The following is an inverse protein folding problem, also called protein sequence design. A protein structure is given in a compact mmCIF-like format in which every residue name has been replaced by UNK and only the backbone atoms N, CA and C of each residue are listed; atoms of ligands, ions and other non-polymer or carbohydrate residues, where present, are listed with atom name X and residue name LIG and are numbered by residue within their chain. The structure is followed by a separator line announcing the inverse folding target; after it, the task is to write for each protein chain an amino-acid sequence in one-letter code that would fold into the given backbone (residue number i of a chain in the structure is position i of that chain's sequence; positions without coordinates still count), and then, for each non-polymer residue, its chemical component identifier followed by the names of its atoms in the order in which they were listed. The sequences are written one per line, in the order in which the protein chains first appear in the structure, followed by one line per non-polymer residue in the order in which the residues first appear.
data_IF_723257831115
#
_entry.id   IF_723257831115
#
_cell.length_a   1.000
_cell.length_b   1.000
_cell.length_c   1.000
_cell.angle_alpha   90.00
_cell.angle_beta   90.00
_cell.angle_gamma   90.00
#
_symmetry.space_group_name_H-M   'P 1'
#
loop_
_entity.id
_entity.type
_entity.pdbx_description
1 polymer ?
#
# COMPACT_ATOMS: atom_id res chain seq x y z
N UNK A 1 0.81 1.19 14.18
CA UNK A 1 0.04 0.87 13.99
C UNK A 1 -0.86 2.23 13.03
N UNK A 2 -0.59 2.20 11.52
CA UNK A 2 -1.04 3.54 10.61
C UNK A 2 -2.84 3.31 11.19
N UNK A 3 -3.50 4.90 11.12
CA UNK A 3 -4.91 4.71 11.13
C UNK A 3 -6.00 3.91 10.44
N UNK A 4 -4.68 3.95 8.93
CA UNK A 4 -6.00 2.27 7.97
C UNK A 4 -5.85 1.55 8.46
N UNK A 5 -4.56 0.65 9.19
CA UNK A 5 -4.51 -0.91 9.92
C UNK A 5 -5.33 -0.80 10.80
N UNK A 6 -5.78 0.13 11.80
CA UNK A 6 -6.54 0.06 12.72
C UNK A 6 -8.06 -0.05 12.48
N UNK A 7 -8.40 1.27 10.67
CA UNK A 7 -10.13 0.58 10.78
C UNK A 7 -9.72 -0.73 9.98
N UNK A 8 -9.12 -1.62 9.63
CA UNK A 8 -9.08 -2.50 8.51
C UNK A 8 -9.47 -3.40 9.85
N UNK A 9 -8.57 -3.64 10.89
CA UNK A 9 -9.20 -4.38 12.00
C UNK A 9 -10.19 -4.44 12.73
N UNK A 10 -10.94 -3.17 13.05
CA UNK A 10 -11.87 -2.96 13.59
C UNK A 10 -13.27 -3.27 12.47
N UNK A 11 -13.40 -3.08 11.32
CA UNK A 11 -13.87 -3.86 10.39
C UNK A 11 -14.30 -5.15 10.39
N UNK A 12 -13.03 -6.02 10.37
CA UNK A 12 -13.05 -7.30 10.37
C UNK A 12 -13.70 -7.74 11.91
N UNK A 13 -13.22 -6.92 13.03
CA UNK A 13 -14.26 -6.87 14.28
C UNK A 13 -15.09 -6.82 13.93
N UNK A 14 -16.02 -5.96 13.54
CA UNK A 14 -17.80 -5.94 13.44
C UNK A 14 -18.01 -7.15 12.29
N UNK A 15 -17.35 -7.10 11.44
CA UNK A 15 -17.95 -8.18 10.36
C UNK A 15 -17.96 -9.93 11.13
N UNK A 16 -17.06 -10.13 11.99
CA UNK A 16 -17.19 -11.35 12.74
C UNK A 16 -18.08 -10.95 13.83
N UNK A 17 -18.60 -10.46 14.53
CA UNK A 17 -19.66 -10.19 15.43
C UNK A 17 -20.80 -9.93 15.01
N UNK A 18 -21.03 -9.76 13.87
CA UNK A 18 -22.16 -9.87 12.72
C UNK A 18 -22.66 -11.35 12.09
N UNK A 19 -21.56 -12.25 12.45
CA UNK A 19 -21.63 -13.10 11.74
C UNK A 19 -21.66 -13.26 10.34
N UNK A 20 -21.14 -12.69 9.54
CA UNK A 20 -21.21 -12.11 8.67
C UNK A 20 -20.00 -13.30 7.65
N UNK A 21 -19.82 -14.61 6.89
CA UNK A 21 -19.68 -15.79 6.86
C UNK A 21 -19.04 -15.56 5.59
N UNK A 22 -19.69 -14.92 4.57
CA UNK A 22 -19.38 -14.92 3.29
C UNK A 22 -18.29 -14.58 2.87
N UNK A 23 -17.67 -15.10 1.96
CA UNK A 23 -16.23 -15.81 1.38
C UNK A 23 -15.75 -13.46 1.37
N UNK A 24 -14.27 -13.30 1.40
CA UNK A 24 -13.91 -12.03 1.28
C UNK A 24 -12.33 -11.90 1.88
N UNK A 25 -11.43 -10.66 1.55
CA UNK A 25 -10.30 -11.01 1.86
C UNK A 25 -10.04 -9.84 3.32
N UNK A 26 -9.27 -10.36 3.99
CA UNK A 26 -8.86 -9.99 5.32
C UNK A 26 -7.99 -9.29 5.59
N UNK A 27 -7.35 -8.28 6.43
CA UNK A 27 -6.80 -7.55 6.89
C UNK A 27 -5.05 -8.66 6.85
N UNK A 28 -5.27 -10.08 7.45
CA UNK A 28 -4.36 -10.21 7.63
C UNK A 28 -3.77 -11.49 6.20
N UNK A 29 -4.67 -11.25 5.44
CA UNK A 29 -4.20 -11.43 4.16
C UNK A 29 -3.41 -10.39 3.06
N UNK A 30 -3.73 -9.58 3.21
CA UNK A 30 -3.01 -7.85 2.92
C UNK A 30 -1.67 -7.59 3.32
N UNK A 31 -1.58 -7.80 4.69
CA UNK A 31 -0.52 -7.79 5.67
C UNK A 31 0.57 -8.61 5.15
N UNK A 32 -0.04 -9.98 4.90
CA UNK A 32 0.99 -10.83 4.74
C UNK A 32 1.32 -10.59 3.10
N UNK A 33 0.86 -10.03 2.30
CA UNK A 33 1.52 -9.76 0.63
C UNK A 33 2.30 -8.54 1.03
N UNK A 34 2.00 -7.50 1.94
CA UNK A 34 2.68 -6.00 2.19
C UNK A 34 3.77 -6.82 2.60
N UNK A 35 3.92 -7.80 3.32
CA UNK A 35 5.03 -8.23 4.23
C UNK A 35 6.87 -8.26 3.23
N UNK A 36 5.85 -8.85 1.88
CA UNK A 36 6.55 -9.00 0.73
C UNK A 36 6.96 -8.17 -0.53
N UNK A 37 6.45 -6.92 -0.03
CA UNK A 37 6.54 -5.73 -0.71
C UNK A 37 7.98 -4.76 -0.10
N UNK A 38 8.60 -4.63 -1.14
CA UNK A 38 9.99 -4.03 -1.82
C UNK A 38 9.86 -2.31 -1.86
N UNK A 39 11.01 -1.44 -2.11
CA UNK A 39 10.80 -0.41 -2.15
C UNK A 39 12.14 0.41 -3.52
N UNK A 40 11.73 0.48 -4.36
CA UNK A 40 12.88 1.14 -5.19
C UNK A 40 12.83 2.74 -4.85
N UNK A 41 13.71 3.46 -4.60
CA UNK A 41 13.54 5.16 -4.22
C UNK A 41 14.72 5.68 -5.14
N UNK A 42 13.97 6.92 -5.39
CA UNK A 42 14.83 7.67 -6.88
C UNK A 42 14.49 9.36 -6.57
N UNK A 43 15.50 9.92 -6.81
CA UNK A 43 15.59 11.53 -7.09
C UNK A 43 15.38 11.77 -8.01
N UNK A 44 14.40 12.56 -8.51
CA UNK A 44 14.32 13.11 -10.14
C UNK A 44 15.38 14.38 -10.16
N UNK A 45 16.72 13.93 -10.91
CA UNK A 45 17.61 15.08 -10.92
C UNK A 45 17.29 16.83 -11.29
N UNK A 46 17.58 17.34 -10.93
CA UNK A 46 17.10 19.03 -10.68
C UNK A 46 16.00 19.64 -10.29
N UNK A 47 15.49 18.49 -9.21
CA UNK A 47 14.26 18.62 -8.50
C UNK A 47 14.75 18.57 -7.15
N UNK A 48 13.49 18.81 -6.34
CA UNK A 48 13.06 18.50 -4.82
C UNK A 48 12.27 17.13 -5.17
N UNK A 49 11.99 16.22 -5.96
CA UNK A 49 11.09 15.16 -6.07
C UNK A 49 11.92 14.00 -5.70
N UNK A 50 11.00 13.46 -4.73
CA UNK A 50 11.82 11.55 -4.41
C UNK A 50 10.27 11.00 -4.46
N UNK A 51 10.45 9.90 -5.55
CA UNK A 51 10.10 8.87 -5.64
C UNK A 51 10.26 7.53 -5.14
N UNK A 52 9.11 6.99 -4.61
CA UNK A 52 9.33 5.36 -4.21
C UNK A 52 8.32 4.80 -4.89
N UNK A 53 8.94 3.51 -5.19
CA UNK A 53 8.36 2.28 -6.12
C UNK A 53 7.83 1.37 -5.48
N UNK A 54 7.10 0.87 -5.08
CA UNK A 54 6.32 -0.64 -3.86
C UNK A 54 6.40 -1.26 -5.25
N UNK A 55 6.84 -2.50 -5.36
CA UNK A 55 6.82 -3.34 -5.62
C UNK A 55 6.84 -4.63 -5.06
N UNK A 56 5.78 -6.16 -5.79
CA UNK A 56 5.45 -7.05 -4.66
C UNK A 56 6.40 -7.98 -4.87
N UNK A 57 6.64 -8.99 -4.39
CA UNK A 57 7.48 -10.29 -4.37
C UNK A 57 7.45 -10.60 -5.83
N UNK A 58 6.52 -10.65 -6.68
CA UNK A 58 6.70 -11.41 -7.43
C UNK A 58 7.11 -10.25 -8.98
N UNK A 59 7.60 -8.99 -8.61
CA UNK A 59 8.08 -8.19 -9.37
C UNK A 59 7.23 -7.16 -10.29
N UNK A 60 5.75 -7.25 -9.73
CA UNK A 60 4.79 -5.92 -10.01
C UNK A 60 5.01 -5.14 -9.47
N UNK A 61 4.26 -4.10 -10.02
CA UNK A 61 4.59 -2.72 -9.40
C UNK A 61 2.99 -2.05 -8.96
N UNK A 62 3.22 -2.22 -8.06
CA UNK A 62 1.56 -2.10 -6.92
C UNK A 62 1.31 -0.38 -7.16
N UNK A 63 2.48 0.27 -6.66
CA UNK A 63 1.95 1.69 -6.60
C UNK A 63 3.44 2.45 -6.30
N UNK A 64 3.06 3.65 -6.85
CA UNK A 64 3.70 4.33 -6.91
C UNK A 64 3.87 6.08 -5.99
N UNK A 65 5.02 6.18 -4.78
CA UNK A 65 4.39 7.58 -3.69
C UNK A 65 5.55 8.10 -4.73
N UNK A 66 5.60 9.16 -4.12
CA UNK A 66 6.28 10.80 -4.00
C UNK A 66 6.06 11.85 -2.93
N UNK A 67 7.32 12.31 -2.77
CA UNK A 67 7.41 13.84 -2.05
C UNK A 67 8.19 14.65 -2.98
N UNK A 68 7.78 16.06 -2.48
CA UNK A 68 8.48 17.05 -3.03
C UNK A 68 8.69 18.41 -2.03
N UNK A 69 9.64 19.04 -1.69
CA UNK A 69 9.36 20.60 -1.12
C UNK A 69 9.58 21.45 -1.57
N UNK A 70 8.91 22.48 -1.77
CA UNK A 70 8.90 23.50 -2.33
C UNK A 70 9.79 24.48 -2.23
N UNK A 71 10.58 24.51 -1.80
CA UNK A 71 12.18 25.15 -1.66
C UNK A 71 13.39 24.21 -1.71
N UNK A 72 14.05 24.19 -2.39
CA UNK A 72 15.33 23.01 -2.54
C UNK A 72 16.31 23.26 -0.93
N UNK A 73 16.10 24.42 -0.43
CA UNK A 73 16.68 24.64 1.18
C UNK A 73 16.24 23.40 1.88
N UNK A 74 14.91 23.17 1.64
CA UNK A 74 14.19 22.38 2.37
C UNK A 74 15.02 20.99 2.34
N UNK A 75 15.35 20.47 0.71
CA UNK A 75 15.69 19.03 0.29
C UNK A 75 16.39 18.17 1.33
N UNK A 76 15.81 17.12 1.83
CA UNK A 76 16.77 15.97 2.50
C UNK A 76 16.13 14.64 2.19
N UNK A 77 17.24 14.00 1.47
CA UNK A 77 17.11 12.60 0.51
C UNK A 77 16.63 11.78 1.48
N UNK A 78 16.80 11.25 2.53
CA UNK A 78 16.82 10.65 3.46
C UNK A 78 14.99 10.99 3.79
N UNK A 79 14.96 12.08 4.25
CA UNK A 79 13.67 12.97 4.86
C UNK A 79 12.49 12.80 4.02
N UNK A 80 12.94 12.64 2.45
CA UNK A 80 12.13 12.81 1.20
C UNK A 80 11.66 10.98 1.22
N UNK A 81 12.80 10.29 0.96
CA UNK A 81 12.81 8.90 1.11
C UNK A 81 11.75 8.01 1.81
N UNK A 82 11.75 8.61 2.94
CA UNK A 82 10.56 7.89 4.29
C UNK A 82 9.14 8.36 4.12
N UNK A 83 9.15 9.67 3.55
CA UNK A 83 7.82 9.94 3.32
C UNK A 83 7.44 9.17 1.81
N UNK A 84 8.06 9.29 0.66
CA UNK A 84 7.67 9.18 -0.61
C UNK A 84 7.47 7.04 -0.21
N UNK A 85 8.50 6.61 0.38
CA UNK A 85 8.15 5.07 1.12
C UNK A 85 7.01 4.71 1.58
N UNK A 86 6.18 5.98 2.35
CA UNK A 86 5.01 6.03 3.19
C UNK A 86 3.63 6.20 2.61
N UNK A 87 3.53 7.20 1.08
CA UNK A 87 2.82 7.11 0.33
C UNK A 87 2.78 5.79 -0.40
N UNK A 88 3.87 6.00 -1.28
CA UNK A 88 3.97 3.87 -1.87
C UNK A 88 3.25 3.05 -1.21
N UNK A 89 3.56 3.28 0.03
CA UNK A 89 3.03 1.84 1.23
C UNK A 89 1.47 1.99 1.17
N UNK A 90 1.09 3.11 1.41
CA UNK A 90 -0.40 2.99 1.67
C UNK A 90 -1.55 3.03 0.36
N UNK A 91 -0.38 3.50 -0.73
CA UNK A 91 -1.36 3.22 -1.93
C UNK A 91 -1.18 1.32 -2.54
N UNK A 92 -0.08 0.78 -1.96
CA UNK A 92 0.37 -0.63 -2.46
C UNK A 92 -0.80 -1.42 -1.39
N UNK A 93 -0.90 -0.82 -0.35
CA UNK A 93 -1.82 -1.35 0.78
C UNK A 93 -3.38 -1.76 -0.22
N UNK A 94 -3.87 0.01 -0.74
CA UNK A 94 -4.83 0.14 -0.84
C UNK A 94 -4.95 -0.63 -2.52
N UNK A 95 -4.11 -0.69 -3.25
CA UNK A 95 -4.02 -1.41 -4.11
C UNK A 95 -4.22 -3.06 -4.16
N UNK A 96 -3.31 -3.65 -3.31
CA UNK A 96 -3.89 -4.91 -2.79
C UNK A 96 -4.98 -5.05 -2.76
N UNK A 97 -5.82 -4.21 -2.02
CA UNK A 97 -7.06 -4.55 -1.27
C UNK A 97 -8.04 -4.95 -3.02
N UNK A 98 -8.10 -4.18 -3.35
CA UNK A 98 -8.54 -3.70 -4.82
C UNK A 98 -8.45 -5.08 -5.81
N UNK A 99 -7.25 -5.23 -5.97
CA UNK A 99 -6.52 -6.71 -6.91
C UNK A 99 -7.12 -8.11 -6.05
N UNK A 100 -6.71 -7.97 -4.80
CA UNK A 100 -7.12 -9.07 -3.94
C UNK A 100 -8.70 -9.38 -4.11
N UNK A 101 -9.75 -8.19 -3.41
CA UNK A 101 -11.53 -8.45 -4.17
C UNK A 101 -11.83 -8.60 -5.50
N UNK A 102 -11.04 -7.84 -6.63
CA UNK A 102 -11.07 -8.45 -7.98
C UNK A 102 -10.76 -9.88 -8.03
N UNK A 103 -9.86 -10.77 -7.66
CA UNK A 103 -9.22 -12.13 -7.57
C UNK A 103 -10.46 -12.93 -7.03
N UNK A 104 -10.98 -12.41 -5.97
CA UNK A 104 -11.83 -13.35 -5.09
C UNK A 104 -13.12 -13.15 -6.25
N UNK A 105 -13.56 -11.95 -6.45
CA UNK A 105 -14.96 -12.02 -7.28
C UNK A 105 -15.02 -12.70 -8.77
N UNK A 106 -13.87 -12.65 -9.14
CA UNK A 106 -13.47 -13.36 -10.69
C UNK A 106 -13.46 -14.96 -10.08
N UNK A 107 -13.02 -15.63 -9.26
CA UNK A 107 -13.03 -17.00 -8.36
C UNK A 107 -14.36 -17.20 -8.15
N UNK A 108 -15.47 -16.57 -7.41
CA UNK A 108 -16.59 -16.61 -6.91
C UNK A 108 -17.79 -16.76 -8.26
N UNK A 109 -17.58 -16.18 -9.83
CA UNK A 109 -17.65 -15.87 -10.64
C UNK A 109 -17.18 -17.01 -11.71
N UNK A 110 -16.60 -17.54 -11.08
CA UNK A 110 -15.57 -18.89 -12.33
C UNK A 110 -15.29 -18.03 -13.52
N UNK A 111 -14.83 -16.87 -13.41
CA UNK A 111 -14.05 -16.19 -15.04
C UNK A 111 -12.24 -16.45 -14.16
#
# INVERSE_FOLDING_TARGET
MTDQQHIDAEMEREIQTLELTAPRVTPEQIDALMAGVTYDVHVIPGTTTTIATAIAANGFTLAIGMTACADPANFNAKFGAKYAIKDAESKAKAMLWKLEGWRLKCHLANL
#
